data_IF_888587624977
#
_entry.id   IF_888587624977
#
_cell.length_a   1.000
_cell.length_b   1.000
_cell.length_c   1.000
_cell.angle_alpha   90.00
_cell.angle_beta   90.00
_cell.angle_gamma   90.00
#
_symmetry.space_group_name_H-M   'P 1'
#
loop_
_entity.id
_entity.type
_entity.pdbx_description
1 polymer ?
#
# COMPACT_ATOMS: atom_id res chain seq x y z
N UNK A 1 16.21 4.91 -29.91
CA UNK A 1 17.25 5.09 -29.65
C UNK A 1 16.74 6.78 -29.94
N UNK A 2 16.85 7.53 -28.76
CA UNK A 2 17.48 7.72 -27.68
C UNK A 2 16.87 7.29 -26.15
N UNK A 3 17.75 6.96 -25.57
CA UNK A 3 17.15 6.76 -23.81
C UNK A 3 17.40 8.55 -23.36
N UNK A 4 16.57 8.70 -22.48
CA UNK A 4 16.49 10.42 -21.62
C UNK A 4 15.45 10.19 -20.39
N UNK A 5 17.01 9.86 -19.39
CA UNK A 5 16.63 9.79 -17.84
C UNK A 5 16.52 11.53 -17.35
N UNK A 6 15.05 11.96 -17.46
CA UNK A 6 14.96 13.46 -17.03
C UNK A 6 14.49 13.06 -15.55
N UNK A 7 15.19 13.72 -14.56
CA UNK A 7 15.15 13.54 -13.19
C UNK A 7 14.85 15.19 -12.61
N UNK A 8 13.38 15.17 -12.88
CA UNK A 8 12.99 16.84 -12.60
C UNK A 8 11.25 16.92 -11.64
N UNK A 9 11.78 17.15 -10.37
CA UNK A 9 10.20 17.17 -9.78
C UNK A 9 9.56 18.63 -9.43
N UNK A 10 8.18 19.14 -9.29
CA UNK A 10 7.83 19.72 -9.34
C UNK A 10 6.24 19.76 -8.84
N UNK A 11 5.78 21.25 -8.10
CA UNK A 11 4.65 20.54 -7.26
C UNK A 11 3.02 21.30 -8.02
N UNK A 12 2.27 20.49 -7.47
CA UNK A 12 0.76 20.58 -7.02
C UNK A 12 -0.09 19.34 -7.60
N UNK A 13 -1.30 19.01 -6.86
CA UNK A 13 -2.18 17.99 -6.53
C UNK A 13 -3.11 17.40 -8.08
N UNK A 14 -3.43 15.79 -7.71
CA UNK A 14 -4.58 15.25 -8.69
C UNK A 14 -5.13 15.00 -6.71
N UNK A 15 -7.08 15.27 -7.13
CA UNK A 15 -7.64 15.01 -6.18
C UNK A 15 -8.85 14.97 -7.05
N UNK A 16 -9.85 14.02 -8.21
CA UNK A 16 -11.12 14.24 -8.60
C UNK A 16 -11.50 15.25 -8.28
N UNK A 17 -11.88 16.02 -9.24
CA UNK A 17 -12.55 17.53 -9.08
C UNK A 17 -14.15 17.16 -8.53
N UNK A 18 -14.82 15.69 -8.71
CA UNK A 18 -16.21 15.47 -8.38
C UNK A 18 -15.43 15.07 -6.33
N UNK A 19 -14.91 14.81 -6.18
CA UNK A 19 -14.71 14.65 -4.72
C UNK A 19 -14.84 16.28 -3.53
N UNK A 20 -14.49 17.13 -4.97
CA UNK A 20 -13.86 18.37 -4.15
C UNK A 20 -15.17 19.40 -4.29
N UNK A 21 -16.42 19.02 -4.70
CA UNK A 21 -17.66 19.47 -5.58
C UNK A 21 -18.49 18.92 -4.16
N UNK A 22 -18.51 18.06 -3.23
CA UNK A 22 -18.71 18.35 -2.17
C UNK A 22 -18.46 19.00 -0.92
N UNK A 23 -17.23 19.54 -1.11
CA UNK A 23 -16.61 19.80 0.21
C UNK A 23 -16.70 21.08 0.69
N UNK A 24 -18.44 21.36 0.78
CA UNK A 24 -19.10 22.61 1.71
C UNK A 24 -19.06 22.19 2.73
N UNK A 25 -18.21 22.03 3.56
CA UNK A 25 -17.82 21.55 4.81
C UNK A 25 -17.07 22.40 5.95
N UNK A 26 -18.27 23.12 6.58
CA UNK A 26 -17.46 24.03 7.48
C UNK A 26 -16.27 23.83 8.61
N UNK A 27 -15.92 22.84 8.14
CA UNK A 27 -15.07 22.38 9.44
C UNK A 27 -13.56 22.46 9.48
N UNK A 28 -12.99 22.97 7.87
CA UNK A 28 -11.62 23.12 7.38
C UNK A 28 -10.71 24.39 7.97
N UNK A 29 -11.58 25.50 8.66
CA UNK A 29 -11.14 26.27 9.38
C UNK A 29 -9.62 26.14 9.89
N UNK A 30 -9.21 25.21 10.62
CA UNK A 30 -8.05 25.20 11.32
C UNK A 30 -7.03 24.32 10.81
N UNK A 31 -6.78 23.87 10.20
CA UNK A 31 -5.84 23.31 9.39
C UNK A 31 -5.20 23.01 8.28
N UNK A 32 -4.28 23.55 8.03
CA UNK A 32 -3.29 23.31 6.86
C UNK A 32 -2.72 21.82 6.46
N UNK A 33 -3.25 21.09 5.63
CA UNK A 33 -2.83 20.30 5.36
C UNK A 33 -2.29 20.14 3.77
N UNK A 34 -0.84 19.38 3.48
CA UNK A 34 -0.09 19.51 2.79
C UNK A 34 0.66 18.32 2.14
N UNK A 35 -0.28 18.00 0.85
CA UNK A 35 0.00 16.82 0.57
C UNK A 35 1.61 16.53 -0.19
N UNK A 36 2.01 15.24 -0.57
CA UNK A 36 2.89 14.96 -1.27
C UNK A 36 2.64 13.30 -2.44
N UNK A 37 2.72 13.48 -3.42
CA UNK A 37 2.40 12.13 -4.64
C UNK A 37 4.12 11.79 -5.15
N UNK A 38 3.91 10.65 -6.24
CA UNK A 38 4.93 9.95 -6.54
C UNK A 38 6.13 10.54 -7.47
N UNK A 39 6.98 9.97 -7.25
CA UNK A 39 8.63 10.61 -7.83
C UNK A 39 8.54 10.67 -9.35
N UNK A 40 7.51 10.40 -9.87
CA UNK A 40 7.35 11.25 -11.51
C UNK A 40 6.47 12.20 -11.62
N UNK A 41 6.13 13.21 -10.65
CA UNK A 41 5.28 14.18 -10.03
C UNK A 41 5.01 13.99 -8.57
N UNK A 42 5.87 15.56 -7.92
CA UNK A 42 5.70 15.82 -6.86
C UNK A 42 5.04 16.74 -6.40
N UNK A 43 3.74 16.89 -5.85
CA UNK A 43 2.70 17.88 -5.93
C UNK A 43 2.53 18.33 -4.40
N UNK A 44 2.13 19.41 -4.26
CA UNK A 44 1.86 20.54 -3.08
C UNK A 44 -0.09 20.42 -2.91
N UNK A 45 -0.62 19.64 -2.14
CA UNK A 45 -2.11 20.24 -2.14
C UNK A 45 -1.75 20.91 -0.31
N UNK A 46 -1.81 22.18 -0.31
CA UNK A 46 -2.47 23.05 1.02
C UNK A 46 -3.99 23.27 0.94
N UNK A 47 -4.29 22.74 1.78
CA UNK A 47 -5.77 22.83 1.74
C UNK A 47 -5.87 23.91 2.81
N UNK A 48 -5.91 24.98 2.74
CA UNK A 48 -6.34 26.69 3.35
C UNK A 48 -7.41 26.55 3.44
N UNK A 49 -7.82 27.34 4.75
CA UNK A 49 -9.36 27.69 4.82
C UNK A 49 -9.74 28.79 3.97
N UNK A 50 -11.23 28.92 3.62
CA UNK A 50 -11.84 29.79 2.84
C UNK A 50 -11.25 31.35 2.27
N UNK A 51 -10.78 31.60 3.51
CA UNK A 51 -9.69 33.05 3.34
C UNK A 51 -8.60 33.23 2.51
N UNK A 52 -7.99 32.36 1.79
CA UNK A 52 -6.68 32.24 1.01
C UNK A 52 -6.92 31.86 -0.40
N UNK A 53 -7.85 32.52 -0.78
CA UNK A 53 -8.78 31.92 -2.16
C UNK A 53 -7.77 32.56 -3.28
N UNK A 54 -6.46 33.95 -2.55
CA UNK A 54 -5.53 34.11 -3.19
C UNK A 54 -3.93 33.85 -3.46
N UNK A 55 -3.94 32.25 -2.69
CA UNK A 55 -3.02 31.31 -2.67
C UNK A 55 -2.27 30.03 -3.51
N UNK A 56 -3.90 29.83 -3.99
CA UNK A 56 -4.10 28.61 -4.53
C UNK A 56 -3.31 28.52 -5.77
N UNK A 57 -2.63 27.03 -6.71
CA UNK A 57 -2.58 26.66 -7.86
C UNK A 57 -3.77 26.54 -8.94
N UNK A 58 -3.72 27.06 -9.75
CA UNK A 58 -5.12 27.11 -10.77
C UNK A 58 -4.34 25.23 -11.29
N UNK A 59 -5.85 24.70 -10.52
CA UNK A 59 -5.26 23.12 -11.23
C UNK A 59 -5.85 22.99 -12.70
N UNK A 60 -6.13 23.84 -13.35
CA UNK A 60 -6.26 23.63 -14.95
C UNK A 60 -5.18 23.82 -15.69
N UNK A 61 -4.01 24.49 -14.88
CA UNK A 61 -2.82 25.01 -15.89
C UNK A 61 -1.40 24.77 -14.63
N UNK A 62 -1.31 23.34 -13.75
CA UNK A 62 -0.73 23.57 -13.40
C UNK A 62 0.73 23.11 -13.64
N UNK A 63 0.31 22.23 -15.09
CA UNK A 63 1.61 21.28 -15.77
C UNK A 63 2.25 23.11 -16.50
N UNK A 64 1.79 23.98 -16.92
CA UNK A 64 2.81 24.89 -17.50
C UNK A 64 3.62 25.80 -16.33
N UNK A 65 2.38 26.40 -14.95
CA UNK A 65 2.92 26.86 -13.96
C UNK A 65 4.48 26.19 -13.40
N UNK A 66 4.56 25.02 -13.15
CA UNK A 66 5.71 24.12 -12.63
C UNK A 66 6.64 24.28 -14.00
N UNK A 67 6.56 24.55 -15.06
CA UNK A 67 7.65 24.90 -16.04
C UNK A 67 7.91 25.71 -16.44
N UNK A 68 7.19 27.48 -16.02
CA UNK A 68 7.42 28.36 -16.14
C UNK A 68 8.01 28.96 -14.64
N UNK A 69 7.79 28.19 -13.44
CA UNK A 69 8.04 28.84 -11.94
C UNK A 69 8.47 27.79 -10.99
N UNK A 70 8.69 26.52 -11.76
CA UNK A 70 9.31 24.85 -10.56
C UNK A 70 10.32 25.61 -10.25
N UNK A 71 10.68 25.39 -8.71
CA UNK A 71 11.90 25.24 -8.24
C UNK A 71 11.83 23.36 -7.81
N UNK A 72 13.30 23.01 -7.93
CA UNK A 72 13.99 21.96 -7.19
C UNK A 72 13.49 21.77 -6.11
N UNK A 73 12.42 20.54 -5.50
CA UNK A 73 12.33 20.14 -4.33
C UNK A 73 13.35 20.04 -3.29
N UNK A 74 12.78 20.74 -2.12
CA UNK A 74 14.05 21.02 -0.81
C UNK A 74 13.33 20.58 -0.13
N UNK A 75 13.17 19.43 0.97
CA UNK A 75 12.37 18.99 1.89
C UNK A 75 11.97 19.90 3.03
N UNK A 76 13.78 20.61 3.37
CA UNK A 76 13.52 21.47 4.43
C UNK A 76 13.37 22.70 4.96
N UNK A 77 13.48 23.08 3.04
CA UNK A 77 12.58 24.27 2.68
C UNK A 77 11.09 23.99 2.53
N UNK A 78 10.77 23.53 2.06
CA UNK A 78 9.50 22.79 2.50
C UNK A 78 8.71 23.04 3.74
N UNK A 79 9.27 22.11 4.42
CA UNK A 79 9.00 22.14 5.76
C UNK A 79 8.97 24.03 6.32
N UNK A 80 10.40 23.94 6.33
CA UNK A 80 10.28 25.43 6.97
C UNK A 80 9.15 26.41 6.25
N UNK A 81 8.94 26.58 5.27
CA UNK A 81 7.89 27.28 4.56
C UNK A 81 6.34 26.97 5.20
N UNK A 82 5.86 25.61 5.25
CA UNK A 82 4.55 25.37 5.54
C UNK A 82 4.80 25.43 7.65
N UNK A 83 5.64 25.46 7.73
CA UNK A 83 5.46 25.34 9.77
C UNK A 83 6.49 26.48 10.05
N UNK A 84 7.04 27.21 9.59
CA UNK A 84 7.60 28.31 9.56
C UNK A 84 6.49 29.66 10.09
N UNK A 85 5.31 29.69 9.76
CA UNK A 85 4.36 30.41 9.69
C UNK A 85 3.89 30.56 10.90
N UNK A 86 4.03 31.18 12.17
CA UNK A 86 3.62 30.62 13.30
C UNK A 86 2.09 30.96 13.91
N UNK A 87 0.75 31.48 12.92
CA UNK A 87 0.09 31.97 13.10
C UNK A 87 -0.78 30.16 13.09
N UNK A 88 -0.72 29.71 12.52
CA UNK A 88 -1.34 28.26 12.10
C UNK A 88 -0.63 27.40 13.45
N UNK A 89 -2.26 26.98 13.66
CA UNK A 89 -1.51 26.09 15.69
C UNK A 89 -0.96 24.98 15.37
N UNK A 90 -1.52 24.02 14.35
CA UNK A 90 -1.63 22.90 13.55
C UNK A 90 -1.07 22.70 12.61
N UNK A 91 -0.13 21.84 12.04
CA UNK A 91 0.58 21.63 10.77
C UNK A 91 0.66 19.86 10.42
N UNK A 92 -0.30 19.34 9.36
CA UNK A 92 -0.60 18.18 8.75
C UNK A 92 0.34 18.11 7.28
N UNK A 93 1.44 17.31 7.19
CA UNK A 93 1.50 16.62 5.80
C UNK A 93 1.15 15.24 5.77
N UNK A 94 0.52 14.86 4.64
CA UNK A 94 0.26 14.39 3.58
C UNK A 94 0.71 13.23 2.67
N UNK A 95 1.95 12.45 2.94
CA UNK A 95 2.69 11.89 2.27
C UNK A 95 1.85 11.00 1.46
N UNK A 96 1.52 11.11 -0.26
CA UNK A 96 1.03 10.43 -1.25
C UNK A 96 1.88 9.58 -2.00
N UNK A 97 3.47 9.47 -1.72
CA UNK A 97 4.38 9.11 -2.35
C UNK A 97 4.68 7.47 -2.03
N UNK A 98 5.41 7.08 -2.74
CA UNK A 98 6.42 6.02 -2.59
C UNK A 98 7.61 6.26 -1.86
N UNK A 99 8.47 6.69 -2.01
CA UNK A 99 9.43 7.76 -1.58
C UNK A 99 9.92 7.30 -0.22
N UNK A 100 11.40 6.56 -0.29
CA UNK A 100 12.02 6.18 1.08
C UNK A 100 12.90 8.06 1.54
N UNK A 101 12.87 8.47 0.41
CA UNK A 101 13.78 9.73 1.22
C UNK A 101 12.54 11.05 1.68
N UNK A 102 11.16 10.51 1.14
CA UNK A 102 10.47 11.64 2.03
C UNK A 102 10.22 10.74 3.03
N UNK A 103 9.76 9.47 3.08
CA UNK A 103 9.56 8.89 4.95
C UNK A 103 10.89 8.52 5.53
N UNK A 104 12.23 8.96 5.36
CA UNK A 104 13.18 9.16 6.44
C UNK A 104 12.86 10.92 7.11
N UNK A 105 12.36 11.64 6.71
CA UNK A 105 12.25 12.88 7.08
C UNK A 105 11.30 12.73 8.51
N UNK A 106 10.28 11.70 8.19
CA UNK A 106 8.56 11.77 9.28
C UNK A 106 9.09 12.08 10.77
N UNK A 107 10.33 11.21 11.46
CA UNK A 107 10.50 11.59 12.63
C UNK A 107 10.95 12.99 12.91
N UNK A 108 11.72 13.74 12.06
CA UNK A 108 12.12 15.24 12.53
C UNK A 108 10.69 15.69 11.98
N UNK A 109 9.91 15.75 11.10
CA UNK A 109 8.49 16.10 10.85
C UNK A 109 7.54 16.18 12.10
N UNK A 110 7.31 15.11 12.50
CA UNK A 110 6.93 14.59 14.29
C UNK A 110 7.31 15.17 15.52
N UNK A 111 8.57 15.35 15.48
CA UNK A 111 9.30 15.76 16.29
C UNK A 111 8.99 17.69 16.26
N UNK A 112 9.27 18.32 15.54
CA UNK A 112 8.99 19.66 15.05
C UNK A 112 7.32 19.89 15.43
N UNK A 113 6.46 19.31 15.36
CA UNK A 113 5.03 19.11 16.25
C UNK A 113 3.99 18.99 14.68
N UNK A 114 4.91 18.26 13.56
CA UNK A 114 4.11 18.42 12.90
C UNK A 114 3.09 16.99 12.42
N UNK A 115 2.21 17.38 11.99
CA UNK A 115 1.37 15.58 11.65
C UNK A 115 1.69 15.17 10.57
N UNK A 116 1.64 13.44 10.70
CA UNK A 116 1.98 12.89 9.26
C UNK A 116 0.74 11.71 8.91
N UNK A 117 0.37 12.09 7.93
CA UNK A 117 -0.24 11.25 7.34
C UNK A 117 -0.21 10.58 6.11
N UNK A 118 0.00 8.94 6.27
CA UNK A 118 0.16 8.14 4.74
C UNK A 118 0.27 6.76 4.04
N UNK A 119 -0.02 7.04 2.97
CA UNK A 119 -0.32 5.39 2.40
C UNK A 119 1.22 4.77 2.42
N UNK A 120 2.29 5.65 2.26
CA UNK A 120 3.74 5.57 2.51
C UNK A 120 4.07 4.19 3.45
N UNK A 121 4.07 2.63 2.48
CA UNK A 121 5.00 1.74 3.18
C UNK A 121 6.06 1.75 3.81
N UNK A 122 6.93 2.50 3.37
CA UNK A 122 8.53 2.39 3.71
C UNK A 122 8.80 2.78 5.16
N UNK A 123 7.85 3.70 5.72
CA UNK A 123 8.63 4.34 7.04
C UNK A 123 8.04 2.98 8.11
N UNK A 124 6.78 2.23 7.76
CA UNK A 124 6.54 0.92 8.87
C UNK A 124 7.13 -0.53 8.70
N UNK A 125 7.65 -0.26 7.07
CA UNK A 125 8.31 -1.88 6.50
C UNK A 125 9.90 -1.49 6.49
N UNK A 126 10.04 -0.71 6.87
CA UNK A 126 11.40 -0.44 6.57
C UNK A 126 12.66 -0.77 7.62
N UNK A 127 13.81 -0.01 7.72
CA UNK A 127 14.61 -0.71 9.31
C UNK A 127 14.17 -0.60 10.59
N UNK A 128 13.78 -1.94 11.49
CA UNK A 128 13.09 -1.40 12.48
C UNK A 128 13.54 -0.54 13.52
N UNK A 129 14.81 -0.55 13.72
CA UNK A 129 15.46 1.03 14.45
C UNK A 129 14.48 2.23 14.16
N UNK A 130 14.19 2.60 12.96
CA UNK A 130 14.10 3.50 12.66
C UNK A 130 12.19 3.94 12.94
N UNK A 131 11.53 2.09 12.88
CA UNK A 131 10.12 1.90 12.80
C UNK A 131 9.89 2.17 14.89
N UNK A 132 11.17 1.62 15.66
CA UNK A 132 11.21 2.31 16.87
C UNK A 132 11.24 3.69 17.23
N UNK A 133 11.73 4.05 16.65
CA UNK A 133 12.15 5.49 16.96
C UNK A 133 10.97 6.87 16.83
N UNK A 134 10.09 6.22 15.55
CA UNK A 134 9.01 7.06 15.08
C UNK A 134 7.70 6.25 16.01
N UNK A 135 7.44 5.19 16.48
CA UNK A 135 7.01 4.72 17.24
C UNK A 135 6.49 5.30 19.01
N UNK A 136 8.34 5.56 19.23
CA UNK A 136 8.61 5.94 20.43
C UNK A 136 8.00 7.68 20.98
N UNK A 137 8.36 8.09 19.68
CA UNK A 137 7.94 9.57 19.51
C UNK A 137 6.35 9.82 19.38
N UNK A 138 5.73 8.90 18.59
CA UNK A 138 4.73 9.53 18.83
C UNK A 138 3.76 8.98 20.08
N UNK A 139 4.41 8.24 21.00
CA UNK A 139 4.12 7.81 22.80
C UNK A 139 4.11 9.15 23.46
N UNK A 140 5.04 9.82 22.74
CA UNK A 140 6.01 10.89 24.20
C UNK A 140 5.60 12.57 23.71
N UNK A 141 5.29 12.63 22.67
CA UNK A 141 4.79 14.33 21.57
C UNK A 141 3.06 13.67 21.50
N UNK A 142 2.44 15.45 21.54
CA UNK A 142 1.13 15.62 21.04
C UNK A 142 1.12 15.23 19.39
N UNK A 143 2.57 14.93 18.22
CA UNK A 143 2.01 14.94 17.48
C UNK A 143 1.14 13.44 16.65
N UNK A 144 0.72 13.22 15.56
CA UNK A 144 -0.05 12.14 15.22
C UNK A 144 0.52 11.58 13.95
N UNK A 145 0.40 10.46 14.06
CA UNK A 145 0.97 9.65 12.53
C UNK A 145 0.26 8.21 12.76
N UNK A 146 -0.81 8.81 10.98
CA UNK A 146 -1.39 8.23 11.16
C UNK A 146 -1.56 7.28 9.24
N UNK A 147 -1.85 6.02 9.20
CA UNK A 147 -1.12 5.48 7.88
C UNK A 147 -2.00 3.50 7.74
N UNK A 148 -3.52 4.63 7.99
CA UNK A 148 -4.64 3.41 7.71
C UNK A 148 -4.57 2.83 5.93
N UNK A 149 -4.01 3.70 5.62
CA UNK A 149 -3.74 3.20 4.09
C UNK A 149 -2.72 2.97 3.48
N UNK A 150 -2.44 2.16 4.60
CA UNK A 150 -0.51 1.36 4.19
C UNK A 150 -1.27 0.01 3.94
N UNK A 151 -1.64 -0.23 4.57
CA UNK A 151 -2.67 -2.11 4.47
C UNK A 151 -3.97 -1.40 4.15
N UNK A 152 -4.21 -2.44 2.79
CA UNK A 152 -6.03 -2.55 2.34
C UNK A 152 -6.55 -1.39 1.90
N UNK A 153 -5.28 -0.46 1.66
CA UNK A 153 -5.95 0.46 0.96
C UNK A 153 -7.12 1.62 1.29
N UNK A 154 -8.63 1.64 1.18
CA UNK A 154 -9.01 2.41 2.27
C UNK A 154 -9.74 1.38 3.39
N UNK A 155 -9.31 0.65 3.60
CA UNK A 155 -10.22 -0.73 4.57
C UNK A 155 -9.57 -0.20 6.28
N UNK A 156 -10.41 -0.13 6.80
CA UNK A 156 -9.98 0.68 8.37
C UNK A 156 -9.31 -0.78 8.60
N UNK A 157 -7.88 -1.10 8.63
CA UNK A 157 -7.59 -2.32 9.43
C UNK A 157 -6.78 -2.28 10.01
N UNK A 158 -5.71 -0.89 10.03
CA UNK A 158 -4.79 -0.92 10.99
C UNK A 158 -5.41 -0.17 12.33
N UNK A 159 -6.60 0.92 11.67
CA UNK A 159 -7.84 0.78 13.47
C UNK A 159 -8.23 0.04 13.90
N UNK A 160 -8.69 -1.17 13.16
CA UNK A 160 -9.16 -2.75 13.60
C UNK A 160 -8.71 -3.19 14.76
N UNK A 161 -7.18 -3.59 14.32
CA UNK A 161 -6.14 -3.89 14.64
C UNK A 161 -5.44 -3.03 16.36
N UNK A 162 -6.05 -1.76 15.98
CA UNK A 162 -5.23 -1.28 17.35
C UNK A 162 -6.60 -1.19 18.15
N UNK A 163 -6.88 -1.22 17.67
CA UNK A 163 -9.25 -1.34 18.31
C UNK A 163 -8.92 -2.54 19.56
N UNK A 164 -8.64 -3.76 18.77
CA UNK A 164 -8.30 -4.79 19.22
C UNK A 164 -7.55 -5.31 20.70
N UNK A 165 -6.46 -4.57 20.03
CA UNK A 165 -5.00 -4.71 21.26
C UNK A 165 -5.24 -3.74 22.01
N UNK A 166 -5.82 -2.45 21.98
CA UNK A 166 -6.70 -1.14 23.21
C UNK A 166 -6.93 -1.78 23.71
N UNK A 167 -8.27 -2.34 23.89
CA UNK A 167 -9.26 -3.15 24.59
C UNK A 167 -8.67 -4.20 25.07
N UNK A 168 -7.41 -4.85 25.11
CA UNK A 168 -6.56 -6.00 25.80
C UNK A 168 -7.21 -7.37 24.78
N UNK A 169 -7.41 -7.46 23.53
CA UNK A 169 -7.28 -8.41 22.99
C UNK A 169 -6.06 -9.32 22.42
N UNK A 170 -5.93 -10.52 22.14
CA UNK A 170 -4.82 -10.95 22.10
C UNK A 170 -4.74 -11.59 20.69
N UNK A 171 -3.98 -10.96 19.70
CA UNK A 171 -3.88 -11.62 18.39
C UNK A 171 -3.34 -12.59 18.53
N UNK A 172 -4.06 -13.61 17.57
CA UNK A 172 -3.01 -15.00 17.52
C UNK A 172 -2.86 -15.16 16.53
N UNK A 173 -3.08 -14.35 15.19
CA UNK A 173 -2.58 -14.67 13.68
C UNK A 173 -3.74 -14.03 13.05
N UNK A 174 -3.00 -13.45 11.86
CA UNK A 174 -3.74 -12.37 10.90
C UNK A 174 -3.53 -13.20 9.66
N UNK A 175 -4.67 -13.50 8.70
CA UNK A 175 -4.10 -13.89 7.32
C UNK A 175 -4.44 -12.82 6.48
N UNK A 176 -3.79 -12.62 5.38
CA UNK A 176 -4.98 -11.66 4.10
C UNK A 176 -4.24 -11.78 2.71
N UNK A 177 -5.25 -11.83 1.88
CA UNK A 177 -4.89 -11.38 0.69
C UNK A 177 -4.79 -10.12 0.12
N UNK A 178 -3.54 -9.62 0.11
CA UNK A 178 -2.90 -8.51 -0.07
C UNK A 178 -2.87 -8.41 -1.51
N UNK A 179 -3.76 -7.38 -2.52
CA UNK A 179 -3.77 -7.08 -3.49
C UNK A 179 -3.20 -5.83 -3.81
N UNK A 180 -2.30 -5.42 -4.75
CA UNK A 180 -0.61 -4.61 -4.92
C UNK A 180 -1.91 -3.67 -5.09
N UNK A 181 -1.47 -2.29 -4.68
CA UNK A 181 -1.80 -1.34 -5.10
C UNK A 181 -0.54 -0.78 -6.55
N UNK A 182 -1.28 -0.25 -7.40
CA UNK A 182 -0.64 0.24 -8.66
C UNK A 182 -0.59 1.41 -8.36
N UNK A 183 0.65 2.16 -7.96
CA UNK A 183 1.34 3.51 -8.23
C UNK A 183 0.93 4.00 -8.96
N UNK A 184 -0.26 4.82 -9.64
CA UNK A 184 -0.36 5.44 -10.54
C UNK A 184 0.59 6.13 -11.66
N UNK A 185 1.04 5.59 -12.91
CA UNK A 185 1.72 6.63 -13.73
C UNK A 185 0.37 7.27 -14.58
N UNK A 186 0.09 8.43 -14.20
CA UNK A 186 -0.62 8.98 -15.29
C UNK A 186 -1.04 9.31 -16.20
N UNK A 187 -0.11 8.38 -17.37
CA UNK A 187 0.19 8.25 -18.79
C UNK A 187 -0.40 7.28 -19.40
N UNK A 188 -0.83 6.29 -18.25
CA UNK A 188 -1.12 4.88 -18.84
C UNK A 188 -2.48 4.74 -18.59
N UNK A 189 -3.08 5.33 -20.21
CA UNK A 189 -4.64 5.61 -20.31
C UNK A 189 -5.54 4.23 -19.40
N UNK A 190 -6.07 5.02 -18.39
CA UNK A 190 -7.64 4.32 -18.16
C UNK A 190 -7.93 2.55 -18.32
N UNK A 191 -6.51 2.34 -17.73
CA UNK A 191 -6.54 0.47 -17.66
C UNK A 191 -5.94 0.21 -16.07
N UNK A 192 -7.29 -0.07 -15.39
CA UNK A 192 -6.77 -1.04 -13.84
C UNK A 192 -6.45 -1.54 -13.33
N UNK A 193 -5.35 -2.00 -14.54
CA UNK A 193 -4.91 -3.51 -15.16
C UNK A 193 -3.64 -3.65 -14.37
N UNK A 194 -2.72 -3.20 -13.68
CA UNK A 194 -1.44 -3.83 -12.98
C UNK A 194 -1.37 -3.56 -11.98
N UNK A 195 -2.46 -4.27 -11.01
CA UNK A 195 -2.71 -4.53 -9.51
C UNK A 195 -3.56 -5.84 -8.98
N UNK A 196 -3.33 -7.05 -9.70
CA UNK A 196 -3.79 -8.10 -9.41
C UNK A 196 -3.51 -9.43 -9.86
N UNK A 197 -2.50 -9.61 -10.14
CA UNK A 197 -1.60 -10.66 -10.90
C UNK A 197 -1.96 -11.77 -10.43
N UNK A 198 -1.17 -12.22 -8.96
CA UNK A 198 -1.27 -13.46 -8.33
C UNK A 198 -2.64 -13.72 -8.20
N UNK A 199 -3.74 -13.03 -7.89
CA UNK A 199 -5.04 -13.25 -7.37
C UNK A 199 -5.80 -13.60 -8.54
N UNK A 200 -5.83 -12.60 -9.84
CA UNK A 200 -6.23 -13.10 -11.06
C UNK A 200 -6.23 -14.62 -11.47
N UNK A 201 -4.46 -15.55 -11.49
CA UNK A 201 -4.21 -16.54 -11.32
C UNK A 201 -5.04 -17.38 -11.01
N UNK A 202 -4.81 -17.43 -9.81
CA UNK A 202 -5.67 -18.33 -8.58
C UNK A 202 -7.00 -18.10 -8.66
N UNK A 203 -7.19 -17.30 -8.82
CA UNK A 203 -9.20 -16.62 -9.38
C UNK A 203 -9.45 -17.90 -10.79
N UNK A 204 -8.53 -17.79 -11.58
CA UNK A 204 -8.89 -18.42 -12.79
C UNK A 204 -8.06 -19.68 -13.22
N UNK A 205 -6.66 -20.03 -12.39
CA UNK A 205 -6.24 -21.40 -12.54
C UNK A 205 -6.82 -22.38 -11.52
N UNK A 206 -8.26 -23.11 -11.84
CA UNK A 206 -8.88 -24.09 -11.69
C UNK A 206 -9.29 -25.38 -12.70
N UNK A 207 -9.62 -26.21 -11.83
CA UNK A 207 -9.90 -27.26 -12.95
C UNK A 207 -8.55 -27.99 -13.51
N UNK A 208 -9.06 -28.14 -15.35
CA UNK A 208 -7.65 -28.68 -16.00
C UNK A 208 -6.60 -27.64 -16.32
N UNK A 209 -7.14 -26.37 -16.61
CA UNK A 209 -6.19 -25.38 -16.69
C UNK A 209 -5.12 -25.32 -16.50
N UNK A 210 -3.68 -25.33 -17.63
CA UNK A 210 -2.64 -25.17 -17.22
C UNK A 210 -2.37 -23.58 -16.46
N UNK A 211 -0.95 -23.50 -15.56
CA UNK A 211 -0.66 -22.41 -15.00
C UNK A 211 -0.14 -21.46 -15.78
N UNK A 212 0.72 -21.66 -16.89
CA UNK A 212 1.52 -20.78 -17.89
C UNK A 212 0.69 -20.15 -18.65
N UNK A 213 -0.64 -21.11 -18.99
CA UNK A 213 -1.94 -20.63 -20.20
C UNK A 213 -2.66 -19.31 -19.14
N UNK A 214 -2.88 -19.83 -17.76
CA UNK A 214 -3.24 -18.74 -17.26
C UNK A 214 -2.27 -17.37 -16.73
N UNK A 215 -1.22 -17.45 -16.83
CA UNK A 215 0.11 -16.44 -16.75
C UNK A 215 -0.01 -15.94 -18.33
N UNK A 216 -0.01 -16.32 -19.31
CA UNK A 216 0.04 -16.11 -20.74
C UNK A 216 -0.81 -14.64 -21.11
N UNK A 217 -2.23 -15.40 -20.64
CA UNK A 217 -3.71 -14.42 -20.47
C UNK A 217 -3.68 -13.14 -19.68
N UNK A 218 -2.82 -13.48 -18.55
CA UNK A 218 -2.65 -12.33 -17.54
C UNK A 218 -1.57 -11.59 -18.49
N UNK A 219 -0.75 -12.04 -19.11
CA UNK A 219 0.37 -11.12 -19.59
C UNK A 219 -0.39 -10.47 -20.93
N UNK A 220 -1.08 -11.18 -22.04
CA UNK A 220 -1.98 -10.63 -22.98
C UNK A 220 -3.01 -9.29 -22.10
N UNK A 221 -3.76 -10.05 -21.29
CA UNK A 221 -4.43 -8.96 -20.52
C UNK A 221 -4.12 -7.32 -20.25
N UNK A 222 -2.64 -7.42 -19.91
CA UNK A 222 -1.92 -6.45 -19.41
C UNK A 222 -1.82 -6.57 -17.64
N UNK A 223 -2.16 -7.69 -17.49
CA UNK A 223 -2.11 -7.69 -15.84
C UNK A 223 -1.34 -7.92 -15.39
N UNK A 224 -0.01 -8.03 -15.85
CA UNK A 224 1.16 -8.80 -15.29
C UNK A 224 2.27 -7.50 -15.79
N UNK A 225 3.02 -6.89 -15.16
CA UNK A 225 4.41 -6.37 -15.51
C UNK A 225 5.20 -7.13 -16.58
N UNK A 226 5.53 -6.20 -17.24
CA UNK A 226 6.31 -6.51 -18.72
C UNK A 226 7.56 -7.94 -18.58
N UNK A 227 7.88 -8.33 -17.62
CA UNK A 227 8.41 -9.27 -17.30
C UNK A 227 7.59 -10.26 -15.83
N UNK A 228 7.07 -11.02 -16.33
CA UNK A 228 5.78 -11.99 -15.27
C UNK A 228 6.81 -12.43 -13.88
N UNK A 229 7.88 -12.44 -14.05
CA UNK A 229 8.84 -13.01 -13.17
C UNK A 229 8.62 -11.98 -11.77
N UNK A 230 8.55 -10.73 -12.26
CA UNK A 230 8.48 -9.60 -11.41
C UNK A 230 7.39 -10.14 -10.22
N UNK A 231 6.07 -10.75 -10.97
CA UNK A 231 4.97 -10.38 -10.34
C UNK A 231 4.58 -11.73 -9.64
N UNK A 232 5.69 -13.11 -10.36
CA UNK A 232 5.82 -14.29 -9.24
C UNK A 232 6.80 -14.57 -8.70
N UNK A 233 7.98 -13.75 -8.54
CA UNK A 233 8.83 -14.19 -8.20
C UNK A 233 9.09 -14.14 -6.24
N UNK A 234 7.83 -12.73 -5.59
CA UNK A 234 7.94 -12.77 -4.44
C UNK A 234 8.81 -12.02 -3.75
N UNK A 235 9.90 -12.49 -3.89
CA UNK A 235 11.49 -12.08 -3.15
C UNK A 235 12.60 -11.37 -4.11
N UNK A 236 13.16 -11.79 -4.92
CA UNK A 236 14.39 -11.09 -5.43
C UNK A 236 13.98 -9.21 -5.68
N UNK A 237 12.91 -9.27 -6.07
CA UNK A 237 12.23 -7.81 -5.94
C UNK A 237 12.11 -7.17 -4.68
N UNK A 238 11.47 -7.77 -3.73
CA UNK A 238 11.92 -7.23 -2.54
C UNK A 238 12.78 -7.03 -2.08
N UNK A 239 13.92 -7.45 -1.97
CA UNK A 239 15.48 -7.61 -1.93
C UNK A 239 16.25 -6.23 -2.19
N UNK A 240 16.28 -6.33 -3.90
CA UNK A 240 17.01 -5.42 -4.80
C UNK A 240 16.18 -4.27 -5.28
N UNK A 241 14.45 -4.15 -5.05
CA UNK A 241 14.44 -3.13 -5.40
C UNK A 241 13.12 -2.60 -4.19
N UNK A 242 13.08 -1.52 -3.58
CA UNK A 242 12.30 -1.01 -2.85
C UNK A 242 10.69 -0.62 -3.48
N UNK A 243 10.83 -0.55 -4.51
CA UNK A 243 9.56 0.05 -5.18
C UNK A 243 8.62 -0.61 -5.80
N UNK A 244 9.27 -1.85 -5.97
CA UNK A 244 8.30 -2.84 -6.93
C UNK A 244 7.21 -3.45 -5.84
N UNK A 245 6.21 -3.81 -6.78
CA UNK A 245 4.51 -3.68 -6.57
C UNK A 245 4.43 -4.69 -5.56
N UNK A 246 5.26 -6.11 -5.92
CA UNK A 246 5.09 -7.69 -5.34
C UNK A 246 5.64 -7.28 -4.05
N UNK A 247 6.80 -6.45 -3.83
CA UNK A 247 6.83 -6.49 -2.45
C UNK A 247 6.17 -5.52 -1.49
N UNK A 248 4.73 -5.11 -1.88
CA UNK A 248 3.78 -4.87 -1.05
C UNK A 248 2.54 -5.64 0.09
N UNK A 249 2.85 -7.35 -0.60
CA UNK A 249 2.23 -7.88 0.15
C UNK A 249 3.22 -8.20 1.30
N UNK A 250 4.57 -8.42 1.17
CA UNK A 250 5.63 -8.58 2.55
C UNK A 250 5.63 -7.19 3.44
N UNK A 251 5.93 -6.24 2.80
CA UNK A 251 5.81 -4.88 3.39
C UNK A 251 4.23 -4.58 4.51
N UNK A 252 3.01 -5.21 3.78
CA UNK A 252 2.22 -5.21 4.50
C UNK A 252 1.94 -5.93 5.26
N UNK A 253 2.83 -7.09 5.48
CA UNK A 253 2.74 -8.46 6.54
C UNK A 253 3.86 -8.00 7.84
N UNK A 254 4.83 -7.14 7.07
CA UNK A 254 5.46 -6.70 8.18
C UNK A 254 5.23 -5.42 8.45
N UNK A 255 3.97 -4.52 7.92
CA UNK A 255 3.18 -3.79 9.39
C UNK A 255 2.35 -4.34 10.02
N UNK A 256 1.71 -5.47 9.73
CA UNK A 256 0.68 -5.88 10.09
C UNK A 256 1.19 -6.61 11.27
N UNK A 257 2.43 -7.59 11.80
CA UNK A 257 2.92 -8.08 12.58
C UNK A 257 4.08 -7.03 13.27
N UNK A 258 4.26 -6.06 12.97
CA UNK A 258 5.12 -4.53 13.92
C UNK A 258 3.39 -4.23 14.76
N UNK A 259 2.59 -4.05 13.98
CA UNK A 259 1.29 -3.67 14.49
C UNK A 259 1.04 -4.27 15.72
N UNK A 260 0.96 -5.76 15.71
CA UNK A 260 0.81 -6.78 16.43
C UNK A 260 1.95 -7.07 17.65
N UNK A 261 2.45 -6.19 18.07
CA UNK A 261 4.00 -6.42 18.46
C UNK A 261 5.64 -7.19 18.19
N UNK A 262 5.29 -7.90 17.08
CA UNK A 262 6.56 -8.62 16.35
C UNK A 262 7.63 -7.45 15.96
N UNK A 263 8.68 -8.05 16.32
CA UNK A 263 9.90 -7.35 16.05
C UNK A 263 10.65 -8.01 14.46
N UNK A 264 9.59 -8.04 13.50
CA UNK A 264 10.09 -8.84 12.22
C UNK A 264 11.42 -7.74 11.46
N UNK A 265 12.05 -8.30 10.72
CA UNK A 265 12.39 -7.44 9.61
C UNK A 265 12.46 -8.19 8.24
N UNK A 266 12.53 -7.53 7.15
CA UNK A 266 12.59 -8.06 5.78
C UNK A 266 13.19 -9.41 5.54
N UNK A 267 14.51 -9.59 5.96
CA UNK A 267 15.23 -10.89 5.99
C UNK A 267 14.24 -12.25 6.88
N UNK A 268 13.94 -11.52 7.64
CA UNK A 268 12.93 -12.48 8.90
C UNK A 268 11.66 -13.26 8.33
N UNK A 269 11.69 -12.74 6.35
CA UNK A 269 10.02 -12.72 6.45
C UNK A 269 10.13 -13.74 5.72
N UNK A 270 10.26 -14.85 5.12
CA UNK A 270 9.88 -15.51 3.82
C UNK A 270 9.03 -15.31 2.80
N UNK A 271 8.83 -15.75 1.76
CA UNK A 271 7.94 -15.15 0.58
C UNK A 271 8.11 -16.35 -0.19
N UNK A 272 7.02 -17.44 -0.68
CA UNK A 272 7.31 -18.83 -1.27
C UNK A 272 7.17 -17.83 -3.04
N UNK A 273 8.61 -18.02 -3.36
CA UNK A 273 8.14 -17.72 -4.91
C UNK A 273 7.31 -18.87 -5.96
N UNK A 274 6.92 -18.50 -6.95
CA UNK A 274 6.04 -19.02 -7.74
C UNK A 274 6.68 -19.48 -9.02
N UNK A 275 8.24 -18.74 -9.15
CA UNK A 275 9.09 -19.14 -10.19
C UNK A 275 9.64 -20.26 -9.90
N UNK A 276 9.39 -21.68 -10.71
CA UNK A 276 10.58 -22.26 -10.69
C UNK A 276 12.03 -22.39 -10.68
N UNK A 277 12.75 -22.66 -9.95
CA UNK A 277 14.18 -22.48 -9.57
C UNK A 277 15.04 -22.10 -11.16
N UNK A 278 14.99 -22.88 -12.24
CA UNK A 278 15.78 -23.07 -13.32
C UNK A 278 15.12 -22.21 -13.77
N UNK A 279 14.05 -21.25 -14.13
CA UNK A 279 13.69 -20.10 -14.94
C UNK A 279 13.66 -18.85 -14.05
N UNK A 280 14.55 -18.73 -13.08
CA UNK A 280 15.01 -17.42 -12.36
C UNK A 280 15.88 -17.06 -13.00
N UNK A 281 16.99 -17.54 -13.50
CA UNK A 281 17.87 -16.84 -14.48
C UNK A 281 18.08 -17.33 -15.92
N UNK A 282 16.71 -17.16 -16.40
CA UNK A 282 16.08 -17.17 -17.50
C UNK A 282 16.96 -15.46 -18.19
N UNK A 283 17.07 -15.89 -19.63
CA UNK A 283 17.78 -14.03 -20.14
C UNK A 283 16.80 -13.32 -20.36
N UNK A 284 15.66 -13.56 -20.54
CA UNK A 284 13.91 -12.94 -21.16
C UNK A 284 13.05 -13.29 -20.49
N UNK A 285 12.33 -12.11 -20.81
CA UNK A 285 10.48 -12.76 -19.99
C UNK A 285 10.01 -13.77 -21.34
N UNK A 286 10.49 -13.55 -22.20
CA UNK A 286 9.51 -14.23 -23.56
C UNK A 286 10.51 -15.99 -23.87
N UNK A 287 11.82 -15.68 -23.03
CA UNK A 287 12.38 -17.40 -22.81
C UNK A 287 11.56 -17.94 -21.32
N UNK A 288 11.31 -17.10 -20.49
CA UNK A 288 10.62 -17.53 -19.10
C UNK A 288 8.88 -18.20 -19.44
N UNK A 289 8.51 -17.23 -20.77
CA UNK A 289 6.83 -18.00 -21.20
C UNK A 289 7.30 -18.84 -21.96
N UNK A 290 8.36 -19.40 -22.56
CA UNK A 290 7.91 -20.31 -23.64
C UNK A 290 8.43 -21.65 -22.64
N UNK A 291 9.55 -21.70 -21.28
CA UNK A 291 9.66 -22.54 -20.48
C UNK A 291 9.00 -23.35 -19.42
N UNK A 292 8.20 -22.13 -19.00
CA UNK A 292 6.92 -22.41 -18.07
C UNK A 292 6.07 -23.71 -18.31
N UNK A 293 5.49 -23.75 -18.73
CA UNK A 293 4.89 -24.96 -19.55
C UNK A 293 5.38 -26.16 -19.03
N UNK A 294 6.41 -26.13 -19.02
CA UNK A 294 7.36 -27.69 -18.45
C UNK A 294 6.88 -27.93 -16.86
N UNK A 295 6.83 -26.93 -15.83
CA UNK A 295 6.63 -26.70 -14.78
C UNK A 295 5.31 -26.73 -14.38
N UNK A 296 3.99 -26.55 -15.53
CA UNK A 296 2.88 -27.25 -15.35
C UNK A 296 2.07 -28.51 -14.11
N UNK A 297 3.07 -29.52 -14.24
CA UNK A 297 2.67 -30.67 -13.33
C UNK A 297 2.54 -30.73 -12.18
N UNK A 298 3.46 -29.84 -11.43
CA UNK A 298 3.71 -29.38 -9.92
C UNK A 298 2.33 -28.34 -9.18
N UNK A 299 2.12 -27.75 -10.20
CA UNK A 299 1.06 -26.93 -9.73
C UNK A 299 -0.05 -27.17 -10.19
N UNK A 300 -0.05 -27.67 -10.93
CA UNK A 300 -1.30 -28.77 -11.55
C UNK A 300 -1.57 -29.82 -10.62
N UNK A 301 -0.62 -30.66 -9.88
CA UNK A 301 -0.84 -31.39 -8.72
C UNK A 301 -1.44 -30.76 -7.30
N UNK A 302 -0.94 -29.72 -7.10
CA UNK A 302 -1.07 -29.04 -5.77
C UNK A 302 -3.15 -28.54 -6.00
N UNK A 303 -3.08 -28.08 -7.18
CA UNK A 303 -4.84 -27.79 -7.45
C UNK A 303 -4.99 -28.63 -7.22
N UNK A 304 -4.82 -29.75 -8.04
CA UNK A 304 -5.91 -31.28 -8.32
C UNK A 304 -6.22 -31.95 -6.69
N UNK A 305 -4.89 -31.59 -5.89
CA UNK A 305 -4.85 -32.27 -4.02
C UNK A 305 -6.12 -31.41 -3.62
N UNK A 306 -6.01 -29.59 -3.86
CA UNK A 306 -6.83 -29.22 -3.29
C UNK A 306 -8.27 -29.28 -3.31
N UNK A 307 -8.24 -29.31 -5.09
CA UNK A 307 -9.74 -29.39 -5.35
C UNK A 307 -10.33 -31.19 -5.21
N UNK A 308 -9.93 -32.29 -4.90
CA UNK A 308 -10.19 -33.34 -4.19
C UNK A 308 -10.70 -33.52 -2.76
N UNK A 309 -9.98 -32.56 -1.80
CA UNK A 309 -10.17 -31.71 -0.83
C UNK A 309 -11.28 -31.20 -0.38
N UNK A 310 -11.71 -30.68 -1.29
CA UNK A 310 -12.63 -29.33 -1.03
C UNK A 310 -12.22 -28.16 -0.55
N UNK A 311 -11.14 -27.91 -1.49
CA UNK A 311 -10.18 -27.10 -0.92
C UNK A 311 -9.76 -26.04 -2.81
N UNK A 312 -9.72 -24.56 -2.21
CA UNK A 312 -9.01 -23.65 -3.20
C UNK A 312 -7.49 -23.19 -2.49
N UNK A 313 -7.06 -23.01 -3.99
CA UNK A 313 -5.39 -22.40 -3.80
C UNK A 313 -5.36 -20.89 -3.60
N UNK A 314 -4.89 -20.04 -2.34
CA UNK A 314 -4.69 -18.87 -2.43
C UNK A 314 -3.80 -18.11 -1.68
N UNK A 315 -2.94 -17.66 -2.92
CA UNK A 315 -1.68 -16.69 -2.09
C UNK A 315 -1.95 -15.60 -0.84
N UNK A 316 -1.33 -15.92 -0.11
CA UNK A 316 -1.66 -15.30 1.45
C UNK A 316 -0.53 -14.62 2.16
N UNK A 317 -0.55 -13.55 2.59
CA UNK A 317 0.43 -13.15 3.88
C UNK A 317 -0.04 -13.50 5.10
N UNK A 318 0.64 -13.94 5.89
CA UNK A 318 0.13 -14.55 6.85
C UNK A 318 0.98 -13.65 8.31
N UNK A 319 0.89 -13.47 9.58
CA UNK A 319 1.07 -13.16 10.79
C UNK A 319 1.08 -14.22 11.39
N UNK A 320 1.53 -14.87 12.34
CA UNK A 320 1.62 -16.15 13.16
C UNK A 320 2.58 -15.08 14.24
N UNK A 321 1.67 -14.59 15.03
CA UNK A 321 2.19 -14.06 16.37
C UNK A 321 2.10 -14.87 17.32
N UNK A 322 1.51 -16.10 17.52
CA UNK A 322 2.30 -17.08 19.02
C UNK A 322 3.68 -17.60 18.43
N UNK A 323 4.14 -17.79 16.71
CA UNK A 323 4.92 -18.30 16.36
C UNK A 323 6.21 -16.88 16.38
N UNK A 324 5.82 -16.14 16.04
CA UNK A 324 6.54 -15.20 16.17
C UNK A 324 7.24 -15.06 14.29
N UNK A 325 6.08 -14.90 13.38
CA UNK A 325 6.59 -15.58 12.31
C UNK A 325 5.76 -14.47 11.61
N UNK A 326 6.42 -13.80 9.61
CA UNK A 326 5.32 -13.53 9.23
C UNK A 326 5.71 -13.84 8.17
N UNK A 327 5.24 -14.31 6.75
CA UNK A 327 5.67 -15.46 6.05
C UNK A 327 4.03 -14.57 4.62
N UNK A 328 4.86 -15.29 3.73
CA UNK A 328 3.77 -14.78 1.98
C UNK A 328 3.48 -16.20 1.25
N UNK A 329 2.58 -16.61 1.41
CA UNK A 329 2.80 -18.24 0.82
C UNK A 329 1.77 -18.56 0.02
N UNK A 330 1.67 -19.29 -0.33
CA UNK A 330 0.51 -20.53 -1.28
C UNK A 330 -0.59 -21.12 -0.14
N UNK A 331 -1.49 -21.38 0.05
CA UNK A 331 -2.32 -21.77 1.03
C UNK A 331 -3.18 -22.11 0.33
N UNK A 332 -3.93 -23.71 1.25
CA UNK A 332 -5.20 -24.25 0.75
C UNK A 332 -6.23 -23.31 1.82
N UNK A 333 -7.52 -23.21 1.00
CA UNK A 333 -8.80 -22.65 2.33
C UNK A 333 -9.86 -23.75 1.66
N UNK A 334 -10.68 -24.01 3.06
CA UNK A 334 -11.83 -24.72 2.27
C UNK A 334 -12.87 -24.06 1.51
N UNK A 335 -13.86 -24.44 0.73
CA UNK A 335 -14.56 -23.71 -0.08
C UNK A 335 -15.52 -22.62 0.76
N UNK A 336 -16.00 -23.16 2.00
CA UNK A 336 -16.59 -22.03 2.67
C UNK A 336 -15.95 -21.25 3.44
N UNK A 337 -14.60 -21.20 3.16
CA UNK A 337 -13.84 -19.71 4.20
C UNK A 337 -14.19 -18.48 3.27
N UNK A 338 -14.08 -17.58 4.15
CA UNK A 338 -14.19 -16.07 3.28
C UNK A 338 -13.14 -16.27 2.62
N UNK A 339 -12.20 -16.75 2.14
CA UNK A 339 -10.84 -16.30 1.51
C UNK A 339 -11.28 -17.11 -0.08
N UNK A 340 -12.13 -18.36 0.05
CA UNK A 340 -12.40 -19.22 -1.37
C UNK A 340 -13.37 -18.12 -1.93
N UNK A 341 -14.19 -17.30 -1.65
CA UNK A 341 -15.11 -16.19 -1.89
C UNK A 341 -15.02 -15.23 -2.53
N UNK A 342 -13.80 -15.12 -2.51
CA UNK A 342 -13.23 -13.99 -3.48
C UNK A 342 -13.62 -13.33 -4.91
N UNK A 343 -14.75 -12.80 -4.97
CA UNK A 343 -14.75 -12.21 -6.46
C UNK A 343 -14.04 -11.24 -6.87
N UNK A 344 -13.49 -10.42 -7.93
CA UNK A 344 -13.26 -8.85 -8.49
C UNK A 344 -11.74 -8.80 -8.00
N UNK A 345 -11.57 -7.22 -7.34
CA UNK A 345 -10.11 -7.22 -7.02
C UNK A 345 -10.17 -6.74 -5.30
N UNK A 346 -11.01 -7.86 -4.63
CA UNK A 346 -11.19 -7.24 -3.20
C UNK A 346 -9.56 -7.93 -2.45
N UNK A 347 -9.92 -6.71 -1.39
CA UNK A 347 -8.86 -7.60 -0.43
C UNK A 347 -9.38 -7.85 0.51
N UNK A 348 -9.24 -9.21 1.61
CA UNK A 348 -9.59 -9.77 2.24
C UNK A 348 -8.71 -9.89 3.26
N UNK A 349 -8.96 -9.76 4.69
CA UNK A 349 -7.90 -9.53 5.95
C UNK A 349 -8.53 -10.34 7.19
N UNK A 350 -8.62 -11.03 7.31
CA UNK A 350 -8.69 -11.90 8.40
C UNK A 350 -7.98 -11.76 9.81
N UNK A 351 -8.32 -11.79 10.81
CA UNK A 351 -7.89 -11.35 12.11
C UNK A 351 -8.15 -12.76 13.24
N UNK A 352 -7.42 -13.25 13.60
CA UNK A 352 -8.03 -14.22 14.53
C UNK A 352 -6.90 -13.91 15.94
N UNK A 353 -8.34 -13.57 16.71
CA UNK A 353 -8.00 -13.49 18.08
C UNK A 353 -8.07 -14.42 19.16
N UNK A 354 -7.75 -14.40 20.45
CA UNK A 354 -8.17 -14.70 21.72
C UNK A 354 -9.96 -14.58 21.83
N UNK A 355 -10.26 -13.23 21.23
CA UNK A 355 -11.93 -13.44 21.50
C UNK A 355 -12.76 -14.05 19.83
N UNK A 356 -12.11 -14.02 19.18
CA UNK A 356 -12.54 -14.33 17.30
C UNK A 356 -11.69 -15.27 17.40
N UNK A 357 -11.77 -16.10 18.09
CA UNK A 357 -10.95 -17.67 17.99
C UNK A 357 -11.69 -18.65 17.01
N UNK A 358 -13.08 -19.17 17.13
CA UNK A 358 -13.63 -19.63 16.13
C UNK A 358 -14.20 -19.11 14.64
N UNK A 359 -14.73 -18.07 14.98
CA UNK A 359 -14.36 -17.12 13.61
C UNK A 359 -13.68 -16.21 13.81
N UNK A 360 -12.88 -15.70 12.67
CA UNK A 360 -12.19 -15.08 12.66
C UNK A 360 -12.91 -13.69 12.34
N UNK A 361 -12.46 -12.02 12.61
CA UNK A 361 -13.01 -11.11 12.21
C UNK A 361 -12.50 -10.57 10.98
N UNK A 362 -13.25 -11.03 9.85
CA UNK A 362 -13.03 -10.56 8.14
C UNK A 362 -13.03 -8.98 7.82
N UNK A 363 -12.55 -8.30 7.65
CA UNK A 363 -12.66 -6.85 6.80
C UNK A 363 -12.60 -7.66 5.47
N UNK A 364 -13.01 -7.01 4.56
CA UNK A 364 -13.30 -7.43 3.33
C UNK A 364 -13.92 -5.97 2.62
N UNK A 365 -12.98 -5.52 1.20
CA UNK A 365 -13.78 -5.09 0.23
C UNK A 365 -12.79 -4.83 -1.14
N UNK A 366 -13.03 -4.04 -1.28
CA UNK A 366 -11.90 -2.80 -2.64
C UNK A 366 -10.06 -2.59 -2.32
N UNK A 367 -9.37 -3.68 -2.73
CA UNK A 367 -8.50 -3.33 -2.45
C UNK A 367 -7.44 -2.55 -3.09
N UNK A 368 -7.82 -1.80 -3.90
CA UNK A 368 -6.83 -1.16 -4.77
C UNK A 368 -8.12 -0.06 -5.61
N UNK A 369 -7.55 1.36 -5.80
CA UNK A 369 -8.07 1.70 -6.87
C UNK A 369 -8.17 3.32 -5.72
N UNK A 370 -8.19 4.30 -7.28
CA UNK A 370 -7.28 6.01 -6.49
C UNK A 370 -8.36 6.61 -5.67
N UNK A 371 -9.93 6.36 -5.76
CA UNK A 371 -11.01 7.30 -5.08
C UNK A 371 -10.71 6.44 -3.11
N UNK A 372 -10.56 4.86 -3.62
CA UNK A 372 -10.79 3.93 -2.19
C UNK A 372 -9.31 4.36 -1.43
N UNK A 373 -8.25 4.43 -2.00
CA UNK A 373 -7.45 4.53 -1.11
C UNK A 373 -7.24 6.34 -0.53
N UNK A 374 -7.56 7.27 -1.65
CA UNK A 374 -7.98 8.49 -1.11
C UNK A 374 -8.89 8.54 0.46
N UNK A 375 -10.06 7.85 -0.14
CA UNK A 375 -10.40 8.06 1.25
C UNK A 375 -10.39 7.20 2.01
N UNK A 376 -9.53 6.36 2.32
CA UNK A 376 -8.81 5.94 3.47
C UNK A 376 -7.65 6.81 4.15
N UNK A 377 -7.17 7.63 3.17
CA UNK A 377 -6.12 9.00 3.44
C UNK A 377 -7.16 9.79 4.25
N UNK A 378 -8.04 10.53 3.11
CA UNK A 378 -8.87 11.82 3.93
C UNK A 378 -9.43 10.95 5.57
N UNK A 379 -10.24 9.85 5.39
CA UNK A 379 -10.71 9.30 6.94
C UNK A 379 -9.47 9.85 7.46
N UNK A 380 -8.08 9.52 7.55
CA UNK A 380 -6.99 9.73 8.28
C UNK A 380 -6.68 10.99 8.84
N UNK A 381 -7.45 11.82 7.76
CA UNK A 381 -7.26 13.38 7.72
C UNK A 381 -8.69 14.06 8.67
N UNK A 382 -9.23 13.42 8.55
CA UNK A 382 -10.67 13.93 9.62
C UNK A 382 -10.73 13.55 11.19
N UNK A 383 -9.65 12.24 11.20
CA UNK A 383 -9.68 11.85 12.77
C UNK A 383 -8.79 12.45 13.21
N UNK A 384 -7.99 13.00 12.29
CA UNK A 384 -6.71 13.99 13.07
C UNK A 384 -7.56 15.39 13.15
N UNK A 385 -8.28 16.16 12.55
CA UNK A 385 -8.98 16.93 12.79
C UNK A 385 -10.22 17.14 14.43
N UNK A 386 -10.87 15.54 14.32
CA UNK A 386 -11.39 15.61 15.22
C UNK A 386 -10.49 15.30 16.23
N UNK A 387 -9.40 14.75 16.52
CA UNK A 387 -8.42 15.00 17.54
C UNK A 387 -7.96 16.44 18.46
N UNK A 388 -7.74 17.11 16.99
CA UNK A 388 -7.29 18.56 17.27
C UNK A 388 -8.84 19.69 17.70
N UNK A 389 -9.86 18.83 18.01
CA UNK A 389 -10.73 19.63 18.55
C UNK A 389 -12.14 20.16 16.92
N UNK A 390 -11.99 19.47 16.60
CA UNK A 390 -12.81 19.95 15.24
C UNK A 390 -13.92 18.86 15.53
N UNK A 391 -15.69 19.37 15.05
CA UNK A 391 -16.55 18.87 15.87
C UNK A 391 -17.08 17.78 15.08
N UNK A 392 -16.98 16.39 15.53
CA UNK A 392 -17.63 15.30 15.52
C UNK A 392 -18.60 15.10 14.00
#
# INVERSE_FOLDING_TARGET
>A
MEECCISEAHFVSLVDPCIIRNLTVKCFKCIPVAMLPNIKWSFLLVLCAEEYKSWGIDLSRWRELIKEKGEVGDMHKFVNHVHGNHFIPNTALVDCTADSNVASHYHEWLRKGIHVITPNKKANSGPLDQYLKLRALQRQSYTHYFYEATVGAGLPIISTLRGLLETGDKILRIEGIFRNMCYMSFNARLSLRGSGTLSYIFNNFKGTRRFSEVVMEAKQAGYTEPDPRDDLSGTDVARKISWAPEAAAILQVIILARESGLKLELADTPVQSLVPEPLRATASADEFMQQLPQYDEDLAKQLQDAEDAGEVLRYVGVVDVVNKKGLVELRRYKNDHPFAQLSGSDNIIAFTTARYKNQPLIVRGPGAGAQVTAGGIFSDVLRLASYLGAPS
#
